data_IF_627017058410
#
_entry.id   IF_627017058410
#
_cell.length_a   1.000
_cell.length_b   1.000
_cell.length_c   1.000
_cell.angle_alpha   90.00
_cell.angle_beta   90.00
_cell.angle_gamma   90.00
#
_symmetry.space_group_name_H-M   'P 1'
#
loop_
_entity.id
_entity.type
_entity.pdbx_description
1 polymer ?
#
# COMPACT_ATOMS: atom_id res chain seq x y z
N UNK A 1 11.63 40.05 -7.42
CA UNK A 1 11.91 39.39 -8.98
C UNK A 1 13.01 38.59 -8.75
N UNK A 2 14.22 37.95 -7.96
CA UNK A 2 15.01 36.87 -7.98
C UNK A 2 13.95 35.71 -7.40
N UNK A 3 13.43 36.05 -6.64
CA UNK A 3 12.60 34.79 -6.25
C UNK A 3 11.64 34.11 -7.61
N UNK A 4 10.66 35.44 -7.87
CA UNK A 4 10.31 35.27 -8.95
C UNK A 4 10.80 34.08 -10.49
N UNK A 5 11.79 34.74 -10.81
CA UNK A 5 12.87 33.70 -11.56
C UNK A 5 13.24 32.41 -10.78
N UNK A 6 13.61 32.20 -9.96
CA UNK A 6 13.65 31.22 -8.97
C UNK A 6 12.53 29.81 -9.35
N UNK A 7 11.65 30.62 -8.91
CA UNK A 7 10.23 29.48 -8.68
C UNK A 7 9.84 29.59 -9.88
N UNK A 8 9.71 30.37 -10.88
CA UNK A 8 9.33 30.18 -12.58
C UNK A 8 10.00 29.51 -13.47
N UNK A 9 11.61 29.81 -12.74
CA UNK A 9 12.32 28.88 -14.46
C UNK A 9 13.52 28.15 -13.48
N UNK A 10 13.02 27.21 -12.54
CA UNK A 10 13.82 26.35 -11.58
C UNK A 10 12.52 25.41 -10.82
N UNK A 11 12.13 26.30 -10.12
CA UNK A 11 11.67 25.34 -9.24
C UNK A 11 10.23 24.96 -9.84
N UNK A 12 9.79 25.24 -10.55
CA UNK A 12 8.31 24.74 -11.22
C UNK A 12 8.53 23.57 -11.84
N UNK A 13 9.60 23.91 -12.97
CA UNK A 13 10.15 23.18 -14.07
C UNK A 13 10.51 22.34 -13.49
N UNK A 14 11.59 22.22 -12.57
CA UNK A 14 11.92 20.51 -11.79
C UNK A 14 11.08 20.05 -10.95
N UNK A 15 9.84 20.45 -10.82
CA UNK A 15 9.18 20.09 -9.56
C UNK A 15 7.78 19.01 -10.77
N UNK A 16 7.19 20.04 -12.00
CA UNK A 16 6.98 19.20 -12.44
C UNK A 16 7.57 18.09 -13.75
N UNK A 17 8.92 18.16 -13.63
CA UNK A 17 9.72 16.45 -14.60
C UNK A 17 9.79 15.76 -12.91
N UNK A 18 9.84 16.24 -11.99
CA UNK A 18 9.74 14.88 -10.87
C UNK A 18 8.36 14.43 -10.40
N UNK A 19 7.56 15.25 -10.59
CA UNK A 19 6.00 14.60 -10.07
C UNK A 19 5.18 14.32 -11.17
N UNK A 20 5.21 15.38 -12.36
CA UNK A 20 3.68 15.21 -13.61
C UNK A 20 4.34 13.97 -14.34
N UNK A 21 6.06 14.10 -14.55
CA UNK A 21 6.55 13.19 -15.63
C UNK A 21 6.52 11.59 -15.17
N UNK A 22 5.92 10.83 -15.41
CA UNK A 22 5.87 9.32 -14.99
C UNK A 22 7.02 8.52 -15.80
N UNK A 23 7.63 7.74 -15.00
CA UNK A 23 8.30 6.65 -16.18
C UNK A 23 7.12 5.85 -17.20
N UNK A 24 7.90 5.59 -18.47
CA UNK A 24 6.65 4.51 -19.40
C UNK A 24 6.49 3.29 -18.35
N UNK A 25 5.13 2.68 -18.62
CA UNK A 25 5.00 2.10 -17.32
C UNK A 25 5.25 0.47 -18.16
N UNK A 26 5.90 0.12 -19.39
CA UNK A 26 6.74 -1.24 -19.39
C UNK A 26 7.87 -1.06 -18.72
N UNK A 27 8.58 0.07 -18.62
CA UNK A 27 10.12 -0.21 -17.84
C UNK A 27 9.92 0.15 -16.51
N UNK A 28 8.64 0.75 -16.18
CA UNK A 28 8.56 0.59 -14.29
C UNK A 28 7.91 -0.90 -13.78
N UNK A 29 8.27 -0.80 -12.83
CA UNK A 29 7.35 -1.75 -11.67
C UNK A 29 6.19 -1.12 -11.28
N UNK A 30 5.25 -1.84 -11.73
CA UNK A 30 3.80 -1.02 -10.87
C UNK A 30 3.70 -1.86 -9.69
N UNK A 31 3.22 -1.23 -8.60
CA UNK A 31 2.83 -1.56 -7.47
C UNK A 31 0.93 -1.13 -6.65
N UNK A 32 0.47 -1.65 -6.85
CA UNK A 32 -1.02 -1.51 -5.72
C UNK A 32 -0.46 -1.43 -4.67
N UNK A 33 -0.54 -0.56 -3.74
CA UNK A 33 -0.39 -0.17 -2.35
C UNK A 33 -1.34 0.31 -1.87
N UNK A 34 -2.30 -0.63 -0.94
CA UNK A 34 -3.37 -0.85 -0.35
C UNK A 34 -3.41 -0.87 1.25
N UNK A 35 -3.83 0.57 2.26
CA UNK A 35 -3.59 0.67 3.18
C UNK A 35 -4.46 0.48 4.04
N UNK A 36 -4.38 -0.35 5.13
CA UNK A 36 -5.43 -0.26 6.17
C UNK A 36 -4.97 -0.51 7.56
N UNK A 37 -5.94 -0.32 8.26
CA UNK A 37 -5.98 0.05 10.28
C UNK A 37 -5.11 -1.23 10.64
N UNK A 38 -3.83 -1.73 10.58
CA UNK A 38 -2.98 -0.94 10.62
C UNK A 38 -1.46 -1.26 9.66
N UNK A 39 -1.72 -2.17 8.52
CA UNK A 39 -0.92 -2.50 7.60
C UNK A 39 -0.91 -1.56 6.12
N UNK A 40 0.45 -2.24 5.51
CA UNK A 40 0.31 -1.76 4.04
C UNK A 40 0.42 -3.10 3.40
N UNK A 41 -0.43 -3.09 1.95
CA UNK A 41 -0.83 -4.58 1.54
C UNK A 41 -0.27 -4.25 0.62
N UNK A 42 0.94 -4.62 -0.52
CA UNK A 42 1.00 -4.69 -1.84
C UNK A 42 0.58 -5.93 -2.72
N UNK A 43 0.39 -5.59 -3.59
CA UNK A 43 -0.21 -5.68 -4.95
C UNK A 43 0.73 -6.03 -6.08
N UNK A 44 1.39 -7.18 -6.39
CA UNK A 44 2.66 -7.07 -7.90
C UNK A 44 1.59 -7.90 -8.55
N UNK A 45 1.36 -7.59 -10.21
CA UNK A 45 1.33 -8.52 -11.16
C UNK A 45 2.61 -9.56 -11.63
N UNK A 46 2.34 -11.09 -11.47
CA UNK A 46 2.72 -12.02 -11.56
C UNK A 46 3.63 -11.94 -12.67
N UNK A 47 4.51 -13.12 -13.34
CA UNK A 47 4.83 -13.08 -14.59
C UNK A 47 4.15 -12.78 -16.01
N UNK A 48 2.53 -12.35 -15.85
CA UNK A 48 2.09 -12.41 -17.21
C UNK A 48 1.66 -10.51 -17.33
N UNK A 49 2.21 -10.11 -15.77
CA UNK A 49 2.32 -8.68 -15.87
C UNK A 49 0.83 -8.01 -16.49
N UNK A 50 -0.20 -8.80 -15.58
CA UNK A 50 -1.42 -8.22 -15.89
C UNK A 50 -1.94 -8.93 -13.94
N UNK A 51 -2.83 -7.96 -13.49
CA UNK A 51 -3.19 -7.62 -12.28
C UNK A 51 -4.73 -8.33 -12.39
N UNK A 52 -4.68 -9.38 -11.37
CA UNK A 52 -6.31 -10.13 -11.34
C UNK A 52 -7.28 -9.23 -10.52
N UNK A 53 -8.66 -9.21 -11.04
CA UNK A 53 -9.87 -8.45 -10.62
C UNK A 53 -9.70 -8.62 -8.94
N UNK A 54 -10.64 -7.47 -8.37
CA UNK A 54 -10.42 -7.48 -6.65
C UNK A 54 -11.53 -7.27 -6.64
N UNK A 55 -12.41 -7.76 -5.70
CA UNK A 55 -14.23 -6.91 -5.59
C UNK A 55 -13.96 -7.53 -3.88
N UNK A 56 -14.46 -6.01 -3.47
CA UNK A 56 -14.40 -5.88 -2.09
C UNK A 56 -15.70 -6.42 -1.20
N UNK A 57 -16.23 -7.47 -2.08
CA UNK A 57 -17.21 -8.32 -1.28
C UNK A 57 -16.47 -9.75 -1.04
N UNK A 58 -15.02 -10.32 -1.69
CA UNK A 58 -14.09 -11.18 -1.53
C UNK A 58 -13.05 -10.79 -0.64
N UNK A 59 -13.59 -9.71 0.20
CA UNK A 59 -12.16 -9.33 1.02
C UNK A 59 -12.60 -10.53 2.34
N UNK A 60 -11.02 -10.91 3.06
CA UNK A 60 -11.34 -11.88 4.01
C UNK A 60 -9.89 -11.39 5.08
N UNK A 61 -9.82 -12.12 6.16
CA UNK A 61 -8.51 -12.53 6.54
C UNK A 61 -7.35 -12.62 5.84
N UNK A 62 -7.96 -14.06 4.91
CA UNK A 62 -7.06 -14.59 4.04
C UNK A 62 -6.67 -13.78 2.52
N UNK A 63 -7.62 -13.46 2.15
CA UNK A 63 -7.36 -12.37 1.32
C UNK A 63 -7.69 -10.63 1.52
N UNK A 64 -6.82 -10.29 1.88
CA UNK A 64 -6.95 -9.07 2.43
C UNK A 64 -7.01 -8.06 1.22
N UNK A 65 -7.05 -7.77 -0.26
CA UNK A 65 -7.32 -7.58 -1.24
C UNK A 65 -8.41 -7.70 -2.10
N UNK A 66 -9.03 -9.18 -1.75
CA UNK A 66 -10.48 -9.49 -2.70
C UNK A 66 -10.36 -10.04 -3.50
N UNK A 67 -8.97 -10.27 -3.88
CA UNK A 67 -8.94 -10.84 -5.22
C UNK A 67 -9.73 -12.08 -5.79
N UNK A 68 -10.04 -12.41 -7.05
CA UNK A 68 -10.84 -13.39 -7.47
C UNK A 68 -10.18 -14.48 -7.80
N UNK A 69 -10.44 -15.27 -7.28
CA UNK A 69 -10.08 -16.60 -7.41
C UNK A 69 -10.27 -16.97 -8.54
N UNK A 70 -10.99 -16.86 -9.14
CA UNK A 70 -11.74 -17.14 -10.93
C UNK A 70 -11.49 -16.81 -11.79
N UNK A 71 -10.63 -15.31 -11.63
CA UNK A 71 -9.85 -14.48 -12.47
C UNK A 71 -8.43 -15.36 -12.80
N UNK A 72 -8.22 -16.00 -13.80
CA UNK A 72 -6.76 -16.31 -14.34
C UNK A 72 -5.53 -15.48 -14.26
N UNK A 73 -6.27 -14.05 -14.60
CA UNK A 73 -5.11 -12.80 -14.83
C UNK A 73 -4.35 -12.67 -13.18
N UNK A 74 -5.41 -13.38 -12.29
CA UNK A 74 -4.84 -12.94 -10.67
C UNK A 74 -3.97 -14.30 -10.14
N UNK A 75 -3.87 -15.43 -10.69
CA UNK A 75 -3.31 -16.58 -10.47
C UNK A 75 -1.68 -16.38 -9.72
N UNK A 76 -0.95 -15.95 -10.44
CA UNK A 76 0.21 -15.83 -10.53
C UNK A 76 0.43 -14.30 -9.74
N UNK A 77 -0.37 -14.14 -9.08
CA UNK A 77 -0.09 -12.30 -8.52
C UNK A 77 0.52 -12.60 -6.96
N UNK A 78 0.70 -11.99 -6.68
CA UNK A 78 1.68 -11.40 -5.70
C UNK A 78 1.41 -10.68 -4.63
N UNK A 79 0.80 -11.11 -3.62
CA UNK A 79 0.20 -10.49 -2.52
C UNK A 79 0.77 -10.65 -0.98
N UNK A 80 1.76 -9.48 -0.70
CA UNK A 80 2.48 -9.55 0.55
C UNK A 80 1.79 -8.47 1.72
N UNK A 81 2.17 -8.95 2.83
CA UNK A 81 1.99 -7.31 3.96
C UNK A 81 2.53 -7.23 4.54
N UNK A 82 2.92 -6.00 4.70
CA UNK A 82 4.13 -5.07 5.31
C UNK A 82 5.38 -5.12 4.80
N UNK A 83 5.83 -5.71 3.90
CA UNK A 83 7.04 -6.08 3.19
C UNK A 83 7.21 -5.78 1.71
N UNK A 84 7.37 -5.31 0.89
CA UNK A 84 7.79 -4.86 -0.23
C UNK A 84 9.04 -4.89 -0.91
N UNK A 85 9.15 -5.66 -1.79
CA UNK A 85 10.69 -6.00 -2.60
C UNK A 85 10.23 -5.33 -3.97
N UNK A 86 11.63 -4.70 -4.45
CA UNK A 86 11.58 -3.70 -5.15
C UNK A 86 13.26 -3.64 -6.03
N UNK A 87 13.24 -3.97 -6.89
CA UNK A 87 14.69 -4.24 -8.04
C UNK A 87 15.48 -2.14 -7.86
N UNK A 88 16.73 -2.60 -7.50
CA UNK A 88 17.94 -1.25 -7.65
C UNK A 88 17.75 -0.51 -9.26
N UNK A 89 17.56 0.52 -9.63
CA UNK A 89 18.16 1.14 -10.39
C UNK A 89 16.52 0.82 -11.28
N UNK A 90 15.66 0.69 -11.02
CA UNK A 90 13.97 0.33 -11.96
C UNK A 90 13.12 1.09 -11.61
N UNK A 91 12.44 1.93 -12.38
CA UNK A 91 11.64 3.02 -12.05
C UNK A 91 10.47 1.97 -10.96
N UNK A 92 9.74 2.51 -10.40
CA UNK A 92 8.45 1.66 -9.63
C UNK A 92 7.43 3.18 -9.94
N UNK A 93 6.37 2.66 -9.95
CA UNK A 93 5.02 3.67 -9.74
C UNK A 93 4.52 2.81 -8.91
N UNK A 94 4.07 3.92 -7.46
CA UNK A 94 3.03 2.53 -6.64
C UNK A 94 1.96 3.58 -6.76
N UNK A 95 0.87 2.73 -6.54
CA UNK A 95 -0.73 3.02 -6.48
C UNK A 95 -1.15 2.63 -5.93
N UNK A 96 -1.37 4.16 -4.87
CA UNK A 96 -1.77 4.12 -3.39
C UNK A 96 -3.11 4.13 -3.08
N UNK A 97 -4.00 3.44 -2.23
CA UNK A 97 -5.36 3.34 -2.13
C UNK A 97 -5.95 3.05 -0.84
N UNK A 98 -6.65 2.89 -0.13
CA UNK A 98 -7.11 2.86 1.18
C UNK A 98 -8.33 1.79 0.89
N UNK A 99 -8.28 1.11 2.26
CA UNK A 99 -9.80 -0.01 2.38
C UNK A 99 -10.72 1.04 3.38
N UNK A 100 -10.46 1.64 4.24
CA UNK A 100 -10.58 2.61 5.12
C UNK A 100 -10.86 3.47 5.39
N UNK A 101 -9.99 4.27 6.42
CA UNK A 101 -9.29 5.70 6.53
C UNK A 101 -8.23 6.40 5.32
N UNK A 102 -8.00 7.52 5.67
CA UNK A 102 -6.87 8.14 4.73
C UNK A 102 -5.46 7.59 5.68
N UNK A 103 -4.91 7.42 4.61
CA UNK A 103 -3.14 7.21 5.33
C UNK A 103 -2.30 7.68 4.62
N UNK A 104 -1.00 7.82 5.24
CA UNK A 104 -0.23 8.37 3.93
C UNK A 104 1.13 6.85 3.42
N UNK A 105 1.63 7.17 2.68
CA UNK A 105 2.54 5.86 2.15
C UNK A 105 4.19 6.98 2.09
N UNK A 106 4.63 6.89 3.79
CA UNK A 106 6.17 7.84 3.51
C UNK A 106 7.21 6.77 3.50
N UNK A 107 7.94 6.92 2.94
CA UNK A 107 9.62 6.35 2.42
C UNK A 107 10.73 7.20 3.14
N UNK A 108 11.27 7.96 4.60
CA UNK A 108 11.97 8.90 4.88
C UNK A 108 13.05 9.16 4.13
N UNK A 109 13.87 8.06 4.17
CA UNK A 109 15.18 7.35 3.43
C UNK A 109 15.05 7.98 2.11
N UNK A 110 13.76 7.67 0.89
CA UNK A 110 13.82 8.17 -0.25
C UNK A 110 13.13 9.51 -0.82
N UNK A 111 12.23 10.41 0.42
CA UNK A 111 11.82 11.43 0.42
C UNK A 111 10.89 11.07 -0.48
N UNK A 112 9.92 10.40 -0.23
CA UNK A 112 8.66 9.66 -0.89
C UNK A 112 7.19 9.89 0.09
N UNK A 113 6.03 10.50 -0.29
CA UNK A 113 5.58 10.37 0.33
C UNK A 113 3.86 10.66 -0.66
N UNK A 114 3.17 10.28 0.04
CA UNK A 114 1.21 10.16 -0.65
C UNK A 114 0.38 9.56 0.14
N UNK A 115 -1.13 10.45 -0.01
CA UNK A 115 -1.80 9.69 0.64
C UNK A 115 -2.36 8.52 -0.01
N UNK A 116 -2.95 7.65 0.72
CA UNK A 116 -3.99 6.51 0.60
C UNK A 116 -4.88 6.78 0.41
N UNK A 117 -6.34 7.03 0.20
CA UNK A 117 -7.40 7.63 -0.18
C UNK A 117 -8.56 6.76 -0.25
N UNK A 118 -9.18 6.25 0.72
CA UNK A 118 -10.19 5.53 0.60
C UNK A 118 -11.11 5.67 -0.91
N UNK A 119 -11.92 4.86 -1.90
CA UNK A 119 -11.92 4.97 -3.32
C UNK A 119 -11.47 5.66 -4.20
N UNK A 120 -10.33 5.87 -3.96
CA UNK A 120 -9.08 6.86 -5.05
C UNK A 120 -8.10 6.13 -5.12
N UNK A 121 -7.29 6.10 -6.63
CA UNK A 121 -5.95 5.75 -6.81
C UNK A 121 -5.46 6.62 -7.07
N UNK A 122 -3.85 6.91 -5.90
CA UNK A 122 -3.09 8.27 -6.09
C UNK A 122 -1.67 7.56 -6.75
N UNK A 123 -1.31 7.47 -8.01
CA UNK A 123 0.15 7.15 -8.03
C UNK A 123 1.24 8.15 -7.73
N UNK A 124 1.95 7.56 -7.43
CA UNK A 124 3.74 7.60 -7.23
C UNK A 124 4.23 6.90 -7.53
N UNK A 125 5.75 7.86 -7.93
CA UNK A 125 6.90 7.47 -8.90
C UNK A 125 8.22 7.54 -8.11
N UNK A 126 8.89 6.47 -8.28
CA UNK A 126 10.37 6.52 -7.79
C UNK A 126 11.19 5.88 -8.33
N UNK A 127 12.61 6.41 -8.56
CA UNK A 127 13.32 5.06 -8.70
C UNK A 127 14.53 4.84 -7.35
N UNK A 128 14.82 3.76 -6.72
CA UNK A 128 16.08 3.54 -5.59
C UNK A 128 17.12 3.25 -6.47
N UNK A 129 18.09 3.54 -5.41
CA UNK A 129 19.39 3.93 -6.02
C UNK A 129 20.36 2.97 -5.15
N UNK A 130 20.15 2.70 -4.84
CA UNK A 130 20.64 1.85 -3.28
C UNK A 130 20.37 0.41 -2.91
N UNK A 131 20.88 -0.11 -3.27
CA UNK A 131 20.09 -1.81 -2.39
C UNK A 131 20.09 -1.72 -0.37
N UNK A 132 18.84 -2.29 0.17
CA UNK A 132 19.46 -1.93 1.25
C UNK A 132 17.84 -2.14 1.92
N UNK A 133 17.54 -2.59 3.15
CA UNK A 133 16.18 -2.37 3.68
C UNK A 133 16.08 -0.87 4.35
N UNK A 134 14.43 -0.39 3.98
CA UNK A 134 14.10 0.85 4.61
C UNK A 134 12.43 0.68 4.65
N UNK A 135 12.36 1.66 6.05
CA UNK A 135 11.15 1.78 6.63
C UNK A 135 10.27 2.63 5.93
N UNK A 136 9.08 1.97 5.71
CA UNK A 136 7.85 2.86 5.25
C UNK A 136 6.89 2.92 6.61
N UNK A 137 6.29 3.92 7.01
CA UNK A 137 5.58 4.65 7.55
C UNK A 137 4.20 5.34 7.30
N UNK A 138 3.17 5.10 8.32
CA UNK A 138 1.95 5.90 7.94
C UNK A 138 2.38 7.56 8.58
N UNK A 139 2.36 8.24 7.56
CA UNK A 139 2.34 9.57 8.23
C UNK A 139 1.04 10.58 8.05
N UNK A 140 0.22 9.94 7.97
CA UNK A 140 -1.33 10.57 8.53
C UNK A 140 -2.15 9.93 9.09
N UNK A 141 -2.31 10.97 10.43
CA UNK A 141 -3.29 9.80 11.86
C UNK A 141 -4.61 9.23 11.13
N UNK A 142 -4.44 7.64 11.65
CA UNK A 142 -5.18 6.62 10.75
C UNK A 142 -6.15 6.14 11.76
N UNK A 143 -5.64 6.37 13.45
CA UNK A 143 -6.60 5.73 14.43
C UNK A 143 -5.23 5.63 15.31
N UNK A 144 -5.62 4.77 16.68
CA UNK A 144 -4.96 4.87 17.81
C UNK A 144 -4.04 3.71 17.23
N UNK A 145 -3.50 3.01 16.14
CA UNK A 145 -2.44 2.29 15.93
C UNK A 145 -1.60 2.57 15.01
N UNK A 146 -2.22 4.11 14.64
CA UNK A 146 -1.35 4.88 14.07
C UNK A 146 0.37 5.37 14.08
N UNK A 147 1.06 4.82 15.53
CA UNK A 147 2.12 4.78 15.53
C UNK A 147 3.12 4.12 15.77
N UNK A 148 2.23 2.61 15.35
CA UNK A 148 2.82 1.51 15.17
C UNK A 148 2.33 1.03 13.45
N UNK A 149 1.57 1.63 12.58
CA UNK A 149 1.69 1.25 11.37
C UNK A 149 2.82 1.52 10.71
N UNK A 150 3.22 0.48 10.23
CA UNK A 150 5.22 0.15 9.28
C UNK A 150 4.81 -1.02 8.42
N UNK A 151 5.86 -0.98 7.84
CA UNK A 151 6.37 -1.44 6.74
C UNK A 151 8.05 -1.36 6.70
N UNK A 152 8.09 -2.54 5.68
CA UNK A 152 9.57 -2.54 5.00
C UNK A 152 9.69 -2.81 3.34
N UNK A 153 10.36 -1.84 2.87
CA UNK A 153 10.79 -1.66 2.00
C UNK A 153 12.16 -2.02 1.30
N UNK A 154 12.30 -3.27 1.23
CA UNK A 154 13.63 -3.94 0.64
C UNK A 154 14.08 -3.81 -0.84
N UNK A 155 14.97 -2.85 -1.05
CA UNK A 155 15.65 -2.82 -2.09
C UNK A 155 16.54 -3.75 -2.81
N UNK A 156 16.43 -4.62 -3.34
CA UNK A 156 17.13 -6.02 -4.05
C UNK A 156 18.24 -5.59 -5.17
N UNK A 157 19.27 -6.54 -5.12
CA UNK A 157 19.92 -6.40 -7.04
C UNK A 157 18.91 -7.36 -7.50
N UNK A 158 18.79 -7.30 -8.88
CA UNK A 158 18.35 -7.90 -9.74
C UNK A 158 18.12 -9.03 -9.63
N UNK A 159 19.04 -9.79 -9.16
CA UNK A 159 19.60 -11.47 -9.26
C UNK A 159 18.65 -11.36 -8.01
N UNK A 160 18.46 -11.12 -6.54
CA UNK A 160 17.89 -11.03 -5.27
C UNK A 160 16.30 -11.11 -5.84
N UNK A 161 16.25 -10.05 -5.93
CA UNK A 161 14.33 -9.60 -6.77
C UNK A 161 13.99 -10.81 -7.59
N UNK A 162 14.39 -11.11 -8.54
CA UNK A 162 13.95 -12.42 -9.59
C UNK A 162 13.77 -13.85 -8.15
N UNK A 163 14.99 -13.84 -7.55
CA UNK A 163 14.25 -15.09 -6.54
C UNK A 163 13.57 -14.90 -5.67
N UNK A 164 13.46 -13.54 -5.02
CA UNK A 164 12.34 -13.18 -4.56
C UNK A 164 10.61 -13.86 -5.00
N UNK A 165 10.94 -13.13 -6.29
CA UNK A 165 9.33 -13.21 -7.05
C UNK A 165 9.44 -14.95 -7.24
N UNK A 166 9.81 -15.63 -7.58
CA UNK A 166 10.15 -17.28 -7.83
C UNK A 166 9.48 -17.68 -6.40
N UNK A 167 10.23 -17.39 -5.31
CA UNK A 167 9.71 -17.88 -3.73
C UNK A 167 8.36 -17.57 -3.66
N UNK A 168 8.15 -16.40 -3.63
CA UNK A 168 6.68 -15.72 -3.72
C UNK A 168 5.72 -16.42 -4.72
N UNK A 169 6.21 -16.79 -5.75
CA UNK A 169 4.81 -17.52 -7.03
C UNK A 169 5.08 -18.74 -6.42
N UNK A 170 6.20 -19.08 -6.09
CA UNK A 170 5.88 -21.09 -5.36
C UNK A 170 4.84 -20.74 -4.22
N UNK A 171 4.76 -20.21 -3.52
CA UNK A 171 4.15 -20.34 -1.84
C UNK A 171 2.56 -19.56 -2.74
N UNK A 172 2.23 -18.71 -3.58
CA UNK A 172 1.34 -18.25 -3.86
C UNK A 172 0.02 -19.24 -5.04
N UNK A 173 1.26 -20.17 -5.14
CA UNK A 173 0.58 -21.22 -6.34
C UNK A 173 0.54 -22.47 -5.09
N UNK A 174 0.78 -22.21 -4.29
CA UNK A 174 0.61 -23.52 -2.80
C UNK A 174 -0.62 -23.18 -2.24
N UNK A 175 -0.66 -21.97 -1.67
CA UNK A 175 -1.22 -21.17 -0.24
C UNK A 175 -2.38 -20.94 -0.67
N UNK A 176 -3.67 -21.04 -1.53
CA UNK A 176 -4.78 -20.43 -1.19
C UNK A 176 -5.28 -20.48 0.55
N UNK A 177 -4.29 -20.25 1.31
CA UNK A 177 -4.97 -21.14 2.83
C UNK A 177 -3.75 -20.69 4.13
N UNK A 178 -2.26 -19.91 4.03
CA UNK A 178 -1.80 -19.64 4.89
C UNK A 178 -2.38 -18.33 5.63
N UNK A 179 -2.69 -18.58 6.75
CA UNK A 179 -2.35 -17.43 7.80
C UNK A 179 -1.16 -16.53 7.61
N UNK A 180 -1.47 -14.87 8.14
CA UNK A 180 -0.38 -14.27 8.24
C UNK A 180 0.59 -14.92 9.47
N UNK A 181 1.97 -14.78 9.58
CA UNK A 181 2.80 -14.87 10.46
C UNK A 181 2.33 -14.15 11.42
N UNK A 182 2.10 -14.00 12.82
CA UNK A 182 2.12 -12.80 13.69
C UNK A 182 3.18 -12.03 13.82
N UNK A 183 3.22 -10.77 13.65
CA UNK A 183 4.14 -10.13 13.80
C UNK A 183 4.44 -10.38 15.40
N UNK A 184 5.83 -9.95 15.71
CA UNK A 184 6.46 -10.38 17.38
C UNK A 184 5.91 -9.06 18.05
N UNK A 185 5.34 -10.19 18.91
CA UNK A 185 4.43 -9.57 19.63
C UNK A 185 4.61 -8.28 20.71
N UNK A 186 3.77 -6.99 20.37
CA UNK A 186 3.69 -6.23 21.10
C UNK A 186 2.56 -6.03 22.26
N UNK A 187 2.43 -5.25 23.61
CA UNK A 187 2.15 -6.01 24.70
C UNK A 187 0.49 -5.58 24.17
N UNK A 188 -0.35 -6.44 24.19
CA UNK A 188 -1.54 -6.78 24.53
C UNK A 188 -2.61 -5.29 25.05
N UNK A 189 -2.67 -4.41 24.39
CA UNK A 189 -3.62 -3.79 25.33
C UNK A 189 -5.46 -4.20 25.52
N UNK A 190 -5.82 -4.43 26.97
CA UNK A 190 -7.76 -4.34 27.10
C UNK A 190 -8.33 -4.14 25.75
N UNK A 191 -9.04 -4.42 25.40
CA UNK A 191 -9.87 -3.73 24.33
C UNK A 191 -10.99 -3.37 25.32
N UNK A 192 -11.28 -2.02 24.97
CA UNK A 192 -12.54 -1.38 25.16
C UNK A 192 -13.77 -2.24 25.05
N UNK A 193 -14.67 -2.55 26.07
CA UNK A 193 -15.99 -2.68 26.60
C UNK A 193 -16.49 -1.79 25.67
N UNK A 194 -17.41 -2.62 25.09
CA UNK A 194 -18.75 -1.22 23.74
C UNK A 194 -19.41 -1.30 25.28
N UNK A 195 -19.65 -0.15 25.54
CA UNK A 195 -20.66 0.20 26.53
C UNK A 195 -22.32 0.29 25.47
N UNK A 196 -22.78 -0.52 26.14
CA UNK A 196 -24.55 -0.47 25.21
C UNK A 196 -24.99 0.99 25.70
N UNK A 197 -24.98 1.37 24.26
CA UNK A 197 -25.62 2.73 24.12
C UNK A 197 -27.48 2.44 24.64
N UNK A 198 -27.70 3.00 25.32
CA UNK A 198 -29.42 2.72 25.30
C UNK A 198 -29.77 3.55 24.85
N UNK A 199 -30.86 2.40 24.02
CA UNK A 199 -31.76 3.30 23.07
C UNK A 199 -32.36 4.20 23.20
N UNK A 200 -32.70 5.36 21.83
CA UNK A 200 -33.26 6.47 21.71
C UNK A 200 -34.43 6.09 22.84
N UNK A 201 -35.15 7.22 23.31
CA UNK A 201 -36.52 7.52 24.08
C UNK A 201 -37.51 7.99 22.57
N UNK A 202 -38.41 7.08 22.62
CA UNK A 202 -39.45 7.14 21.59
C UNK A 202 -39.94 8.60 21.94
N UNK A 203 -40.39 9.68 20.77
CA UNK A 203 -41.14 10.87 21.13
C UNK A 203 -42.19 10.47 20.81
N UNK A 204 -42.98 11.45 21.78
CA UNK A 204 -44.37 11.35 21.56
C UNK A 204 -45.10 12.03 21.09
N UNK A 205 -46.17 10.98 19.81
CA UNK A 205 -47.08 12.05 18.80
C UNK A 205 -47.95 12.97 19.30
N UNK A 206 -47.58 13.76 18.55
CA UNK A 206 -48.81 14.60 18.80
C UNK A 206 -50.18 14.54 18.39
N UNK A 207 -50.98 14.58 19.36
CA UNK A 207 -52.55 13.93 19.23
C UNK A 207 -53.56 15.56 19.30
N UNK A 208 -54.71 14.37 18.32
CA UNK A 208 -55.99 15.54 18.57
C UNK A 208 -55.72 17.34 17.44
#
# INVERSE_FOLDING_TARGET
MIEAVLLLGFAIPLWAKRVNQFPPGKEALVVHVVAQQFSFNYHLAGPDGQFGRRDALLVTNSNPLGLDPNDPAGKDDIVTTGELHVPVNRPVIAELSSKDVIHDYFVPAMRIAGDAIPGSLIPIWFTPLKTGTYEVICAQLCGLGHYGMKGTLVVDTPQDYQAWLKERAELSGGAQGAAPSPAPGGPQQPQPQQSKQPAPAASPSPGG
#
